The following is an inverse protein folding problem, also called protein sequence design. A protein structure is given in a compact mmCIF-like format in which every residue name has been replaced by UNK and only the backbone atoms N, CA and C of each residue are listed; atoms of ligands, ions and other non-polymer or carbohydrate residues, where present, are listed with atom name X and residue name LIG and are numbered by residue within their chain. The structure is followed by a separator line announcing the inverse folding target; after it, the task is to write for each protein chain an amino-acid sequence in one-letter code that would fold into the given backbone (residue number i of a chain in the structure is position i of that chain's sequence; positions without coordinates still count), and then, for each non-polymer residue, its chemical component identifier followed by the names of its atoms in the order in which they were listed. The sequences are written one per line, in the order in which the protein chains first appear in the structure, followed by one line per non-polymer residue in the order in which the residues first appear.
data_IF_386662471228
#
_entry.id   IF_386662471228
#
_cell.length_a   1.000
_cell.length_b   1.000
_cell.length_c   1.000
_cell.angle_alpha   90.00
_cell.angle_beta   90.00
_cell.angle_gamma   90.00
#
_symmetry.space_group_name_H-M   'P 1'
#
loop_
_entity.id
_entity.type
_entity.pdbx_description
1 polymer ?
#
# COMPACT_ATOMS: atom_id res chain seq x y z
N UNK A 1 -7.85 -20.88 -1.28
CA UNK A 1 -6.76 -21.31 -1.58
C UNK A 1 -6.06 -21.79 -1.06
N UNK A 2 -5.70 -23.16 -1.23
CA UNK A 2 -4.97 -24.25 -0.79
C UNK A 2 -3.22 -23.48 -0.01
N UNK A 3 -2.58 -23.10 1.41
CA UNK A 3 -1.32 -22.67 1.53
C UNK A 3 -0.37 -23.59 1.03
N UNK A 4 0.72 -22.67 0.44
CA UNK A 4 2.31 -23.33 0.16
C UNK A 4 2.42 -24.25 1.63
N UNK A 5 3.24 -25.00 1.14
CA UNK A 5 3.69 -25.70 2.75
C UNK A 5 5.10 -25.92 2.31
N UNK A 6 5.93 -26.04 3.56
CA UNK A 6 7.58 -26.07 3.57
C UNK A 6 8.02 -26.69 4.78
N UNK A 7 8.64 -27.68 5.05
CA UNK A 7 9.31 -27.91 6.21
C UNK A 7 11.22 -27.97 6.27
N UNK A 8 11.71 -27.86 7.51
CA UNK A 8 13.14 -27.92 7.23
C UNK A 8 13.46 -28.47 8.48
N UNK A 9 14.58 -29.11 8.91
CA UNK A 9 15.67 -29.19 9.48
C UNK A 9 15.51 -27.86 10.61
N UNK A 10 16.10 -28.28 11.76
CA UNK A 10 16.23 -26.39 12.81
C UNK A 10 17.30 -25.47 12.26
N UNK A 11 18.29 -26.27 11.23
CA UNK A 11 19.62 -25.90 10.33
C UNK A 11 19.09 -25.26 8.99
N UNK A 12 17.70 -25.76 8.79
CA UNK A 12 17.45 -24.89 7.31
C UNK A 12 17.49 -26.05 6.69
N UNK A 13 17.45 -27.01 5.92
CA UNK A 13 17.52 -27.77 5.44
C UNK A 13 16.24 -28.56 5.19
N UNK A 14 15.84 -28.60 3.51
CA UNK A 14 14.81 -29.32 3.29
C UNK A 14 14.32 -30.36 3.61
N UNK A 15 13.22 -30.53 4.26
CA UNK A 15 12.44 -32.08 4.82
C UNK A 15 11.39 -32.28 3.66
N UNK A 16 10.30 -31.18 3.60
CA UNK A 16 9.69 -31.69 2.69
C UNK A 16 8.98 -30.44 1.73
N UNK A 17 8.05 -30.22 0.99
CA UNK A 17 7.39 -29.09 0.52
C UNK A 17 5.92 -29.34 -0.47
N UNK A 18 5.23 -29.14 -0.26
CA UNK A 18 3.72 -29.29 -0.96
C UNK A 18 3.60 -28.87 -2.15
N UNK A 19 2.91 -29.64 -3.24
CA UNK A 19 2.64 -28.81 -4.72
C UNK A 19 2.10 -27.61 -5.08
N UNK A 20 1.81 -27.00 -4.10
CA UNK A 20 1.40 -25.32 -4.13
C UNK A 20 3.29 -24.76 -3.82
N UNK A 21 3.92 -24.80 -2.93
CA UNK A 21 4.73 -24.60 -2.85
C UNK A 21 6.14 -24.45 -3.98
N UNK A 22 5.94 -26.19 -4.19
CA UNK A 22 6.68 -26.18 -5.86
C UNK A 22 6.03 -25.55 -6.69
N UNK A 23 5.40 -25.39 -6.99
CA UNK A 23 4.08 -24.64 -8.52
C UNK A 23 4.84 -23.09 -7.92
N UNK A 24 4.62 -22.88 -6.96
CA UNK A 24 4.69 -21.11 -6.43
C UNK A 24 6.24 -20.65 -6.84
N UNK A 25 7.10 -21.64 -6.48
CA UNK A 25 9.03 -21.29 -6.45
C UNK A 25 9.30 -21.86 -7.74
N UNK A 26 8.44 -23.23 -8.91
CA UNK A 26 8.93 -23.32 -9.87
C UNK A 26 10.29 -24.76 -10.23
N UNK A 27 10.01 -25.38 -8.46
CA UNK A 27 10.96 -26.23 -8.33
C UNK A 27 10.42 -27.74 -8.63
N UNK A 28 10.87 -28.83 -8.54
CA UNK A 28 10.24 -30.21 -7.95
C UNK A 28 11.05 -30.63 -6.82
N UNK A 29 10.23 -31.77 -6.31
CA UNK A 29 10.39 -31.99 -4.64
C UNK A 29 11.91 -32.34 -4.43
N UNK A 30 12.06 -33.35 -6.02
CA UNK A 30 13.55 -33.63 -6.11
C UNK A 30 14.48 -32.85 -5.74
N UNK A 31 14.11 -31.43 -6.19
CA UNK A 31 15.75 -30.67 -6.81
C UNK A 31 15.70 -29.65 -5.33
N UNK A 32 14.25 -29.86 -4.00
CA UNK A 32 14.70 -29.11 -3.23
C UNK A 32 15.04 -29.91 -2.11
N UNK A 33 14.29 -31.74 -1.93
CA UNK A 33 14.69 -31.69 -0.48
C UNK A 33 16.03 -32.55 -0.38
N UNK A 34 16.60 -31.85 0.58
CA UNK A 34 18.08 -32.21 0.98
C UNK A 34 18.76 -30.66 0.81
N UNK A 35 18.14 -29.68 -0.08
CA UNK A 35 18.42 -28.63 0.02
C UNK A 35 18.64 -27.66 1.38
N UNK A 36 19.67 -26.35 1.19
CA UNK A 36 19.24 -25.34 2.68
C UNK A 36 17.82 -24.59 1.98
N UNK A 37 16.94 -23.88 2.76
CA UNK A 37 16.13 -22.69 2.64
C UNK A 37 17.52 -21.74 1.81
N UNK A 38 18.35 -21.69 2.13
CA UNK A 38 19.44 -20.09 1.09
C UNK A 38 18.83 -20.21 -0.60
N UNK A 39 18.16 -21.24 -0.82
CA UNK A 39 18.11 -21.46 -1.90
C UNK A 39 16.88 -20.41 -2.68
N UNK A 40 16.23 -20.14 -1.81
CA UNK A 40 15.13 -19.69 -2.14
C UNK A 40 15.40 -17.99 -1.93
N UNK A 41 16.46 -17.36 -1.50
CA UNK A 41 16.99 -16.19 -0.62
C UNK A 41 18.11 -15.66 -1.66
N UNK A 42 18.04 -13.84 -1.99
CA UNK A 42 19.35 -13.37 -2.94
C UNK A 42 20.73 -13.84 -2.16
N UNK A 43 21.41 -14.07 -2.41
CA UNK A 43 22.82 -14.39 -2.16
C UNK A 43 23.40 -13.37 -1.41
N UNK A 44 22.94 -12.19 -1.08
CA UNK A 44 23.69 -11.35 -0.52
C UNK A 44 23.10 -11.66 1.04
N UNK A 45 21.95 -11.50 1.32
CA UNK A 45 20.74 -11.91 2.00
C UNK A 45 21.20 -13.56 2.77
N UNK A 46 21.50 -14.26 1.90
CA UNK A 46 22.21 -15.46 2.51
C UNK A 46 23.19 -15.62 3.48
N UNK A 47 24.09 -14.66 2.89
CA UNK A 47 25.18 -14.45 3.82
C UNK A 47 25.13 -13.64 5.07
N UNK A 48 24.45 -13.22 5.09
CA UNK A 48 23.82 -11.94 6.14
C UNK A 48 24.18 -12.38 7.51
N UNK A 49 24.39 -11.75 8.71
CA UNK A 49 24.15 -11.96 9.44
C UNK A 49 22.86 -11.94 10.12
N UNK A 50 22.01 -11.28 9.53
CA UNK A 50 20.35 -11.19 9.60
C UNK A 50 20.16 -12.38 9.32
N UNK A 51 20.19 -13.59 8.16
CA UNK A 51 20.13 -14.69 8.02
C UNK A 51 20.44 -15.86 8.85
N UNK A 52 21.57 -15.52 9.11
CA UNK A 52 22.11 -16.57 10.37
C UNK A 52 21.37 -16.66 11.66
N UNK A 53 21.10 -15.11 12.35
CA UNK A 53 20.38 -14.86 13.47
C UNK A 53 18.68 -15.23 13.14
N UNK A 54 18.23 -15.30 11.93
CA UNK A 54 16.68 -15.76 11.58
C UNK A 54 16.26 -17.00 12.20
N UNK A 55 17.76 -17.99 11.50
CA UNK A 55 17.14 -19.27 11.78
C UNK A 55 18.38 -19.52 13.12
N UNK A 56 18.90 -19.18 13.82
CA UNK A 56 19.06 -19.31 15.64
C UNK A 56 17.56 -18.65 16.31
N UNK A 57 16.66 -17.96 15.78
CA UNK A 57 16.06 -17.37 16.88
C UNK A 57 14.89 -18.77 16.46
N UNK A 58 14.34 -19.53 15.12
CA UNK A 58 14.02 -20.60 14.95
C UNK A 58 13.97 -21.84 15.65
N UNK A 59 15.52 -21.89 15.62
CA UNK A 59 15.86 -22.89 16.36
C UNK A 59 16.03 -23.16 18.06
N UNK A 60 16.07 -21.73 18.24
CA UNK A 60 15.45 -20.89 19.90
C UNK A 60 13.85 -21.40 20.38
N UNK A 61 12.93 -21.89 19.29
CA UNK A 61 11.33 -21.95 19.43
C UNK A 61 10.64 -20.07 19.19
N UNK A 62 11.46 -19.65 18.53
CA UNK A 62 11.20 -17.84 18.05
C UNK A 62 9.71 -18.60 16.98
N UNK A 63 8.91 -18.22 17.07
CA UNK A 63 7.82 -17.51 15.74
C UNK A 63 8.35 -16.61 14.58
N UNK A 64 8.53 -16.95 13.45
CA UNK A 64 8.52 -15.56 12.67
C UNK A 64 7.44 -15.40 11.80
N UNK A 65 6.89 -14.32 11.43
CA UNK A 65 5.85 -14.04 10.72
C UNK A 65 6.03 -12.68 9.97
N UNK A 66 5.72 -12.58 8.72
CA UNK A 66 5.62 -11.52 8.11
C UNK A 66 5.44 -11.73 6.15
N UNK A 67 5.74 -10.57 6.01
CA UNK A 67 6.02 -10.50 4.35
C UNK A 67 7.43 -10.69 3.75
N UNK A 68 8.11 -11.65 3.24
CA UNK A 68 9.58 -11.95 2.25
C UNK A 68 9.33 -12.07 1.03
N UNK A 69 10.51 -11.29 0.67
CA UNK A 69 10.90 -11.49 -1.05
C UNK A 69 11.48 -13.04 -1.25
N UNK A 70 11.50 -13.73 -1.88
CA UNK A 70 12.16 -14.98 -2.21
C UNK A 70 12.35 -15.16 -4.04
N UNK A 71 13.54 -15.44 -4.05
CA UNK A 71 14.11 -16.37 -5.86
C UNK A 71 13.22 -17.52 -5.76
N UNK A 72 12.56 -17.21 -7.37
CA UNK A 72 11.91 -18.97 -7.48
C UNK A 72 13.35 -19.27 -8.45
N UNK A 73 13.23 -20.21 -8.94
CA UNK A 73 13.76 -21.04 -9.88
C UNK A 73 14.33 -20.77 -11.46
N UNK A 74 13.77 -19.54 -11.67
CA UNK A 74 14.03 -18.82 -13.11
C UNK A 74 14.53 -17.27 -12.58
N UNK A 75 14.96 -17.17 -11.34
CA UNK A 75 15.49 -16.26 -10.67
C UNK A 75 14.93 -14.96 -10.51
N UNK A 76 13.39 -15.07 -10.72
CA UNK A 76 12.19 -14.26 -10.32
C UNK A 76 12.13 -13.91 -8.92
N UNK A 77 11.71 -12.30 -8.56
CA UNK A 77 11.21 -12.37 -7.31
C UNK A 77 9.53 -12.88 -6.57
N UNK A 78 9.55 -13.55 -6.04
CA UNK A 78 8.39 -14.15 -5.20
C UNK A 78 8.10 -13.36 -3.79
N UNK A 79 7.04 -12.31 -3.72
CA UNK A 79 6.91 -12.09 -2.46
C UNK A 79 5.48 -12.99 -1.97
N UNK A 80 6.09 -12.94 -0.59
CA UNK A 80 5.17 -14.19 0.06
C UNK A 80 4.76 -13.58 1.64
N UNK A 81 3.21 -13.55 1.74
CA UNK A 81 3.18 -13.65 3.49
C UNK A 81 3.39 -15.19 3.85
N UNK A 82 4.21 -15.34 4.65
CA UNK A 82 4.80 -16.63 5.55
C UNK A 82 4.92 -16.57 7.17
N UNK A 83 4.88 -17.53 7.97
CA UNK A 83 4.67 -17.69 8.86
C UNK A 83 5.69 -18.64 9.25
N UNK A 84 6.52 -19.21 10.18
CA UNK A 84 7.81 -20.13 10.31
C UNK A 84 7.23 -20.39 12.13
N UNK A 85 7.06 -21.44 11.53
CA UNK A 85 6.66 -22.09 12.94
C UNK A 85 7.77 -23.52 13.66
N UNK A 86 8.36 -23.30 14.67
CA UNK A 86 9.03 -24.17 15.45
C UNK A 86 8.00 -25.47 15.68
N UNK A 87 8.43 -26.28 15.72
CA UNK A 87 8.02 -27.86 15.95
C UNK A 87 8.61 -27.78 17.00
N UNK A 88 8.03 -28.73 18.66
CA UNK A 88 8.61 -29.33 19.45
C UNK A 88 8.48 -30.82 19.45
N UNK A 89 9.22 -31.60 20.18
CA UNK A 89 9.54 -32.79 20.19
C UNK A 89 8.47 -33.25 22.14
N UNK A 90 8.37 -34.48 22.31
CA UNK A 90 8.43 -34.31 23.56
C UNK A 90 8.65 -33.81 24.70
N UNK A 91 10.38 -33.62 24.77
CA UNK A 91 11.10 -33.12 25.28
C UNK A 91 10.95 -31.83 25.30
N UNK A 92 10.25 -30.73 24.82
CA UNK A 92 10.09 -29.52 24.74
C UNK A 92 11.24 -28.63 23.65
N UNK A 93 11.89 -29.56 23.17
CA UNK A 93 13.23 -29.18 22.23
C UNK A 93 12.51 -28.93 20.82
N UNK A 94 12.57 -28.17 19.84
CA UNK A 94 12.79 -27.64 18.46
C UNK A 94 13.36 -28.92 17.43
N UNK A 95 11.86 -29.40 17.11
CA UNK A 95 12.47 -31.01 15.77
C UNK A 95 12.70 -30.46 15.05
N UNK A 96 11.68 -30.00 14.81
CA UNK A 96 11.80 -29.07 12.65
C UNK A 96 10.92 -27.58 12.52
N UNK A 97 10.66 -26.98 11.90
CA UNK A 97 10.39 -25.94 11.55
C UNK A 97 9.66 -26.31 9.86
N UNK A 98 8.30 -25.66 10.44
CA UNK A 98 7.10 -25.76 9.46
C UNK A 98 6.49 -24.34 8.77
N UNK A 99 6.93 -23.92 7.68
CA UNK A 99 6.63 -23.11 6.87
C UNK A 99 4.85 -22.98 6.19
N UNK A 100 3.90 -22.26 6.43
CA UNK A 100 2.88 -21.78 5.78
C UNK A 100 3.13 -20.32 4.99
N UNK A 101 2.55 -20.20 3.89
CA UNK A 101 2.88 -19.29 3.24
C UNK A 101 1.72 -18.82 1.65
N UNK A 102 1.78 -17.79 1.68
CA UNK A 102 0.84 -17.33 0.54
C UNK A 102 1.47 -16.26 -0.66
N UNK A 103 1.45 -16.53 -1.79
CA UNK A 103 2.05 -16.05 -2.81
C UNK A 103 1.28 -14.48 -2.83
N UNK A 104 1.81 -13.30 -2.12
CA UNK A 104 1.31 -12.09 -2.44
C UNK A 104 1.83 -11.26 -3.67
N UNK A 105 2.60 -11.70 -4.79
CA UNK A 105 3.57 -11.30 -5.71
C UNK A 105 2.73 -10.57 -6.62
N UNK A 106 1.45 -10.61 -7.05
CA UNK A 106 0.46 -9.97 -7.91
C UNK A 106 -0.01 -8.59 -7.02
N UNK A 107 -0.49 -9.18 -6.13
CA UNK A 107 -1.23 -7.95 -5.34
C UNK A 107 0.10 -7.12 -4.76
N UNK A 108 1.73 -7.21 -4.55
CA UNK A 108 2.38 -6.56 -4.28
C UNK A 108 2.72 -5.16 -5.75
N UNK A 109 2.53 -6.08 -6.74
CA UNK A 109 2.61 -5.56 -8.11
C UNK A 109 1.28 -4.55 -8.71
N UNK A 110 0.35 -4.82 -8.06
CA UNK A 110 -1.19 -3.98 -8.33
C UNK A 110 -0.65 -2.75 -7.22
N UNK A 111 -0.22 -2.81 -6.17
CA UNK A 111 -0.18 -1.56 -4.98
C UNK A 111 1.32 -1.08 -5.56
N UNK A 112 2.22 -1.43 -5.45
CA UNK A 112 3.46 -0.38 -6.77
C UNK A 112 2.92 0.51 -7.95
N UNK A 113 1.98 -0.77 -8.71
CA UNK A 113 1.25 0.45 -10.01
C UNK A 113 0.56 1.30 -9.14
N UNK A 114 -0.22 0.96 -8.46
CA UNK A 114 -1.05 2.14 -8.02
C UNK A 114 -0.32 3.67 -7.29
N UNK A 115 0.46 3.11 -6.55
CA UNK A 115 1.73 4.32 -5.98
C UNK A 115 1.67 5.21 -6.87
N UNK A 116 2.58 4.01 -8.06
CA UNK A 116 3.33 4.93 -8.91
C UNK A 116 2.23 5.77 -9.96
N UNK A 117 1.33 5.43 -10.23
CA UNK A 117 -0.17 6.22 -10.92
C UNK A 117 -0.37 7.45 -9.58
N UNK A 118 -0.46 7.22 -8.90
CA UNK A 118 -0.83 8.51 -7.55
C UNK A 118 0.31 9.49 -7.63
N UNK A 119 1.68 8.80 -7.53
CA UNK A 119 3.03 9.94 -7.25
C UNK A 119 3.02 10.43 -8.88
N UNK A 120 2.65 10.10 -9.70
CA UNK A 120 2.47 10.64 -11.23
C UNK A 120 1.51 11.82 -11.14
N UNK A 121 0.19 11.74 -11.10
CA UNK A 121 -0.78 12.56 -10.89
C UNK A 121 -0.26 13.39 -9.75
N UNK A 122 0.28 13.42 -9.35
CA UNK A 122 0.67 14.05 -7.77
C UNK A 122 2.01 15.40 -8.41
N UNK A 123 2.75 14.70 -9.27
CA UNK A 123 3.87 15.40 -9.70
C UNK A 123 3.06 16.55 -10.75
N UNK A 124 2.18 16.18 -11.13
CA UNK A 124 1.34 17.19 -13.10
C UNK A 124 0.45 17.85 -12.26
N UNK A 125 0.28 17.46 -11.01
CA UNK A 125 -1.88 18.16 -11.14
C UNK A 125 -1.69 18.23 -9.64
N UNK A 126 -2.23 19.49 -9.06
CA UNK A 126 -2.41 20.42 -7.96
C UNK A 126 -3.70 19.53 -7.33
N UNK A 127 -3.03 18.79 -6.40
CA UNK A 127 -4.26 17.71 -5.68
C UNK A 127 -4.36 18.33 -4.17
N UNK A 128 -5.86 18.26 -4.17
CA UNK A 128 -6.43 18.42 -2.46
C UNK A 128 -7.35 17.01 -2.00
N UNK A 129 -7.61 17.10 -0.94
CA UNK A 129 -8.18 16.15 -0.16
C UNK A 129 -9.37 16.39 0.61
N UNK A 130 -10.56 16.45 0.98
CA UNK A 130 -11.84 16.63 1.65
C UNK A 130 -12.41 15.65 2.20
N UNK A 131 -12.80 15.67 3.64
CA UNK A 131 -13.74 15.08 3.94
C UNK A 131 -15.57 15.36 3.61
N UNK A 132 -16.14 14.70 3.85
CA UNK A 132 -18.15 14.39 2.99
C UNK A 132 -18.13 16.12 3.30
N UNK A 133 -17.69 16.75 4.39
CA UNK A 133 -18.25 18.15 4.76
C UNK A 133 -17.53 19.38 4.12
N UNK A 134 -16.32 18.89 3.56
CA UNK A 134 -15.62 20.10 2.95
C UNK A 134 -14.56 20.64 3.75
N UNK A 135 -14.39 19.67 4.43
CA UNK A 135 -13.05 19.73 5.69
C UNK A 135 -11.42 19.65 4.49
N UNK A 136 -10.64 20.39 4.58
CA UNK A 136 -9.36 19.87 3.89
C UNK A 136 -8.20 19.07 4.94
N UNK A 137 -8.23 17.62 4.33
CA UNK A 137 -7.79 16.74 5.17
C UNK A 137 -6.28 16.64 4.75
N UNK A 138 -5.52 16.89 3.60
CA UNK A 138 -3.77 16.82 2.70
C UNK A 138 -4.40 17.96 1.58
N UNK A 139 -3.56 18.09 1.33
CA UNK A 139 -3.42 18.97 0.14
C UNK A 139 -1.44 18.52 -0.45
N UNK A 140 -1.17 18.88 -1.72
CA UNK A 140 0.12 18.21 -2.16
C UNK A 140 0.82 19.31 -3.01
N UNK A 141 1.73 19.69 -2.92
CA UNK A 141 3.11 20.52 -3.12
C UNK A 141 2.36 21.95 -4.13
N UNK A 142 1.69 20.86 -5.58
CA UNK A 142 1.42 21.76 -6.34
C UNK A 142 0.55 22.60 -5.84
N UNK A 143 -0.41 22.06 -5.39
CA UNK A 143 -1.72 22.77 -5.00
C UNK A 143 -1.44 23.93 -3.85
N UNK A 144 -0.65 23.59 -3.02
CA UNK A 144 -0.28 24.54 -2.12
C UNK A 144 1.11 26.06 -2.46
N UNK A 145 1.78 25.46 -3.67
CA UNK A 145 2.43 26.58 -4.06
C UNK A 145 1.59 27.67 -4.90
N UNK A 146 0.40 26.87 -5.87
CA UNK A 146 -0.60 27.62 -6.36
C UNK A 146 -1.55 28.31 -5.91
N UNK A 147 -1.60 28.19 -4.45
CA UNK A 147 -2.90 28.47 -3.70
C UNK A 147 -1.96 29.55 -2.79
N UNK A 148 -0.64 29.41 -2.36
CA UNK A 148 -0.03 30.89 -2.01
C UNK A 148 0.24 30.25 -0.17
N UNK A 149 -0.12 29.03 0.38
CA UNK A 149 -0.76 28.44 1.43
C UNK A 149 0.35 27.39 1.59
N UNK A 150 1.01 26.76 3.39
CA UNK A 150 1.61 26.39 3.81
C UNK A 150 0.49 24.94 4.12
N UNK A 151 0.49 23.70 4.16
CA UNK A 151 -0.31 22.59 4.50
C UNK A 151 -1.17 22.54 6.14
N UNK A 152 0.42 23.49 6.78
CA UNK A 152 -0.40 23.61 8.34
C UNK A 152 -1.52 25.17 8.57
N UNK A 153 -1.50 25.72 7.42
CA UNK A 153 -2.60 26.94 7.34
C UNK A 153 -3.73 26.45 7.12
N UNK A 154 -3.98 25.38 5.92
CA UNK A 154 -5.06 24.87 5.20
C UNK A 154 -5.55 23.70 6.26
N UNK A 155 -4.97 22.75 6.51
CA UNK A 155 -5.21 21.60 6.98
C UNK A 155 -6.12 22.18 8.54
N UNK A 156 -7.34 20.91 7.81
CA UNK A 156 -8.51 21.24 9.02
C UNK A 156 -9.93 22.53 8.86
N UNK A 157 -9.01 23.16 7.75
CA UNK A 157 -10.02 24.49 7.47
C UNK A 157 -10.85 23.77 6.23
N UNK A 158 -12.03 24.81 6.28
CA UNK A 158 -12.93 24.18 4.82
C UNK A 158 -12.52 24.54 3.87
N UNK A 159 -13.02 24.15 2.69
CA UNK A 159 -13.42 24.43 1.39
C UNK A 159 -13.52 26.20 1.20
N UNK A 160 -14.58 26.29 1.98
CA UNK A 160 -15.06 28.04 1.48
C UNK A 160 -14.23 29.21 1.84
N UNK A 161 -13.06 27.98 2.39
CA UNK A 161 -11.60 29.31 2.68
C UNK A 161 -11.06 30.24 0.86
N UNK A 162 -11.36 28.76 -0.25
CA UNK A 162 -11.20 29.31 -1.32
C UNK A 162 -12.26 29.66 -2.59
N UNK A 163 -13.30 30.33 -1.95
CA UNK A 163 -13.97 30.63 -2.86
C UNK A 163 -14.66 32.05 -1.89
N UNK A 164 -15.26 32.84 -3.39
CA UNK A 164 -15.92 34.18 -2.84
C UNK A 164 -16.61 34.04 -1.84
N UNK A 165 -16.98 34.72 -0.88
CA UNK A 165 -18.03 35.20 0.20
C UNK A 165 -19.19 35.01 -0.46
N UNK A 166 -19.85 36.02 -1.49
CA UNK A 166 -20.87 35.51 -2.29
C UNK A 166 -21.17 34.25 -2.76
N UNK A 167 -20.66 33.77 -2.89
CA UNK A 167 -20.62 32.47 -3.59
C UNK A 167 -20.36 30.89 -2.30
N UNK A 168 -19.58 31.59 -1.41
CA UNK A 168 -19.72 30.58 0.26
C UNK A 168 -21.29 30.25 0.54
N UNK A 169 -22.07 31.90 0.55
CA UNK A 169 -23.57 31.70 1.26
C UNK A 169 -24.30 30.92 0.36
N UNK A 170 -24.23 31.20 -0.57
CA UNK A 170 -25.13 30.60 -2.11
C UNK A 170 -26.09 28.96 -1.45
N UNK A 171 -26.91 28.93 -1.54
CA UNK A 171 -27.72 27.74 -2.29
C UNK A 171 -26.92 27.06 -3.18
N UNK A 172 -26.31 27.59 -4.18
CA UNK A 172 -25.69 26.70 -5.17
C UNK A 172 -24.13 25.84 -4.61
N UNK A 173 -23.24 26.47 -3.22
CA UNK A 173 -22.75 26.11 -3.00
C UNK A 173 -22.90 25.00 -2.09
N UNK A 174 -24.12 25.32 -1.07
CA UNK A 174 -24.79 24.20 -0.38
C UNK A 174 -25.15 22.49 -1.29
N UNK A 175 -25.12 22.94 -2.26
CA UNK A 175 -26.28 21.86 -3.35
C UNK A 175 -24.83 21.11 -3.95
N UNK A 176 -23.72 22.10 -4.11
CA UNK A 176 -22.58 21.65 -4.76
C UNK A 176 -22.20 20.45 -3.61
N UNK A 177 -21.88 20.81 -2.75
CA UNK A 177 -21.27 19.87 -1.46
C UNK A 177 -22.07 18.56 -1.35
N UNK A 178 -23.63 18.76 -1.14
CA UNK A 178 -24.23 17.42 -1.05
C UNK A 178 -24.35 16.79 -1.87
N UNK A 179 -23.98 17.22 -3.41
CA UNK A 179 -23.79 16.23 -4.33
C UNK A 179 -22.66 15.85 -4.33
N UNK A 180 -21.62 16.09 -3.76
CA UNK A 180 -20.17 15.03 -3.71
C UNK A 180 -20.44 14.45 -2.34
N UNK A 181 -21.27 14.51 -1.21
CA UNK A 181 -21.53 13.54 -0.16
C UNK A 181 -22.25 12.44 -0.74
N UNK A 182 -23.72 12.95 -1.98
CA UNK A 182 -24.10 11.49 -2.41
C UNK A 182 -23.50 11.30 -3.32
N UNK A 183 -22.08 11.26 -3.08
CA UNK A 183 -21.21 10.34 -4.43
C UNK A 183 -21.13 10.83 -5.85
N UNK A 184 -21.54 11.90 -6.41
CA UNK A 184 -22.03 12.57 -7.99
C UNK A 184 -20.31 13.70 -7.80
N UNK A 185 -19.35 13.21 -8.70
CA UNK A 185 -18.46 14.00 -8.66
C UNK A 185 -18.86 15.45 -9.76
N UNK A 186 -18.30 16.53 -9.77
CA UNK A 186 -18.39 17.12 -10.27
C UNK A 186 -17.18 17.91 -11.05
N UNK A 187 -17.07 18.36 -12.41
CA UNK A 187 -15.89 18.72 -12.90
C UNK A 187 -16.40 20.12 -13.93
N UNK A 188 -15.35 21.17 -14.04
CA UNK A 188 -15.78 22.30 -14.49
C UNK A 188 -14.28 23.54 -14.35
N UNK A 189 -14.75 24.93 -15.01
CA UNK A 189 -13.80 26.14 -14.12
C UNK A 189 -14.22 26.63 -13.05
N UNK A 190 -13.49 27.14 -12.43
CA UNK A 190 -13.58 27.86 -11.17
C UNK A 190 -13.11 28.42 -10.88
N UNK A 191 -13.75 29.89 -10.41
CA UNK A 191 -13.11 30.64 -10.07
C UNK A 191 -12.67 30.53 -8.33
N UNK A 192 -11.27 31.00 -7.92
CA UNK A 192 -10.42 30.56 -6.47
C UNK A 192 -9.62 32.03 -5.90
N UNK A 193 -9.89 31.77 -4.49
CA UNK A 193 -9.16 32.87 -4.00
C UNK A 193 -8.04 32.27 -3.40
N UNK A 194 -7.04 32.65 -3.87
CA UNK A 194 -5.36 31.84 -3.22
C UNK A 194 -5.26 32.99 -2.04
N UNK A 195 -3.91 32.89 -1.71
CA UNK A 195 -3.97 33.64 -0.37
C UNK A 195 -3.28 35.07 -0.43
N UNK A 196 -4.16 36.38 0.28
CA UNK A 196 -3.40 37.42 0.14
C UNK A 196 -4.58 38.09 -0.53
N UNK A 197 -5.69 37.25 -0.70
CA UNK A 197 -7.10 37.60 -2.06
C UNK A 197 -6.50 37.62 -3.92
N UNK A 198 -5.76 36.99 -4.13
CA UNK A 198 -5.17 36.60 -5.42
C UNK A 198 -6.23 35.53 -6.11
N UNK A 199 -7.32 36.35 -7.10
CA UNK A 199 -8.28 35.81 -7.89
C UNK A 199 -7.59 34.73 -9.44
N UNK A 200 -7.70 33.36 -8.77
CA UNK A 200 -7.17 32.30 -9.71
C UNK A 200 -8.49 31.84 -10.27
N UNK A 201 -7.88 31.31 -11.68
CA UNK A 201 -8.56 30.09 -12.63
C UNK A 201 -8.40 28.86 -12.58
N UNK A 202 -8.64 28.00 -12.29
CA UNK A 202 -8.32 26.97 -12.32
C UNK A 202 -9.57 26.09 -13.10
N UNK A 203 -8.99 25.17 -14.22
CA UNK A 203 -10.44 23.67 -14.22
C UNK A 203 -9.72 22.60 -13.39
N UNK A 204 -11.18 22.05 -12.52
CA UNK A 204 -10.85 20.51 -11.72
C UNK A 204 -12.16 19.80 -12.17
N UNK A 205 -11.69 18.80 -11.46
CA UNK A 205 -12.59 17.98 -11.03
C UNK A 205 -13.00 17.16 -9.64
N UNK A 206 -14.31 17.16 -8.52
CA UNK A 206 -14.01 16.83 -7.36
C UNK A 206 -14.76 15.23 -7.55
N UNK A 207 -13.96 14.64 -6.98
CA UNK A 207 -14.37 12.84 -7.14
C UNK A 207 -14.46 12.36 -5.70
N UNK A 208 -15.57 11.90 -5.66
CA UNK A 208 -15.88 11.12 -4.56
C UNK A 208 -15.27 9.89 -3.93
N UNK A 209 -14.94 8.99 -3.13
CA UNK A 209 -13.75 8.05 -3.09
C UNK A 209 -14.63 7.72 -2.07
N UNK A 210 -15.09 6.01 -2.62
CA UNK A 210 -16.03 5.19 -1.99
C UNK A 210 -15.01 4.13 -1.31
N UNK A 211 -15.30 3.46 -0.04
CA UNK A 211 -15.04 2.44 0.73
C UNK A 211 -15.00 1.33 -0.05
N UNK A 212 -15.55 0.09 0.97
CA UNK A 212 -15.24 -1.15 0.39
C UNK A 212 -17.10 -1.53 0.31
N UNK A 213 -17.48 -0.90 0.93
CA UNK A 213 -19.43 -0.86 0.38
C UNK A 213 -19.48 -0.47 -0.36
N UNK A 214 -18.90 1.06 -1.23
CA UNK A 214 -19.65 1.44 -2.18
C UNK A 214 -19.97 3.04 -1.37
N UNK A 215 -19.93 2.95 -0.12
CA UNK A 215 -19.93 4.62 0.78
C UNK A 215 -19.21 5.36 0.46
N UNK A 216 -19.13 6.74 0.02
CA UNK A 216 -18.40 7.63 0.18
C UNK A 216 -17.95 8.09 1.35
N UNK A 217 -16.47 8.28 1.40
CA UNK A 217 -15.82 8.83 2.64
C UNK A 217 -14.92 9.60 2.54
N UNK A 218 -14.72 10.43 1.03
CA UNK A 218 -13.76 11.47 1.34
C UNK A 218 -13.52 11.93 -0.01
N UNK A 219 -13.52 13.23 -0.14
CA UNK A 219 -13.44 13.95 -1.63
C UNK A 219 -12.09 14.16 -1.84
N UNK A 220 -11.27 14.21 -3.35
CA UNK A 220 -10.32 14.32 -3.88
C UNK A 220 -10.38 15.09 -5.12
N UNK A 221 -9.87 16.41 -5.06
CA UNK A 221 -9.73 17.44 -5.92
C UNK A 221 -8.43 16.98 -6.79
N UNK A 222 -8.31 17.40 -8.40
CA UNK A 222 -7.75 17.62 -9.14
C UNK A 222 -7.81 18.87 -9.88
N UNK A 223 -6.38 19.82 -9.80
CA UNK A 223 -6.95 21.00 -10.77
C UNK A 223 -5.81 21.26 -11.28
N UNK A 224 -5.52 21.90 -12.70
CA UNK A 224 -4.36 22.53 -13.35
C UNK A 224 -4.95 24.23 -13.27
N UNK A 225 -4.20 24.80 -13.42
CA UNK A 225 -4.63 26.53 -13.82
C UNK A 225 -4.67 26.29 -15.26
N UNK A 226 -5.62 27.68 -15.49
CA UNK A 226 -6.11 27.87 -17.05
C UNK A 226 -5.79 29.61 -17.56
#
# INVERSE_FOLDING_TARGET
RSQAVISFTTDGEILSANGNFLSAMGYSESEVVGKHHRIFVDSDYAQSDEYRLFWQKLKSGDVHSGEFCRINKQGEEVWIQATYNPVFDEKGEVDYIIKFASDITAQKQKNADYEGQITAINKSQAVIEFDLEGNILNANENFLAAMGYSLSEIKGQHHSMFVDPSYKLSAEYAAFWQSLKAGEHSEGEYKRIAKGGREIWIRASYNPIFDSKGKPFKVVKFATDV
#
